data_IF_262648905929
#
_entry.id   IF_262648905929
#
_cell.length_a   1.000
_cell.length_b   1.000
_cell.length_c   1.000
_cell.angle_alpha   90.00
_cell.angle_beta   90.00
_cell.angle_gamma   90.00
#
_symmetry.space_group_name_H-M   'P 1'
#
loop_
_entity.id
_entity.type
_entity.pdbx_description
1 polymer ?
#
# COMPACT_ATOMS: atom_id res chain seq x y z
N UNK A 1 -21.63 -15.43 6.51
CA UNK A 1 -21.17 -14.81 5.21
C UNK A 1 -21.00 -13.38 6.19
N UNK A 2 -21.38 -12.26 6.71
CA UNK A 2 -20.89 -11.16 7.36
C UNK A 2 -19.39 -11.41 8.14
N UNK A 3 -19.33 -12.58 8.89
CA UNK A 3 -18.57 -12.62 9.96
C UNK A 3 -16.96 -12.27 8.68
N UNK A 4 -16.95 -13.82 8.16
CA UNK A 4 -15.81 -13.26 6.95
C UNK A 4 -15.42 -12.11 6.28
N UNK A 5 -16.59 -11.37 5.67
CA UNK A 5 -16.17 -9.55 5.31
C UNK A 5 -15.75 -9.17 6.41
N UNK A 6 -16.20 -9.12 7.84
CA UNK A 6 -15.61 -8.02 8.55
C UNK A 6 -14.22 -8.54 8.89
N UNK A 7 -13.94 -9.48 9.13
CA UNK A 7 -12.50 -10.72 9.13
C UNK A 7 -11.62 -9.71 8.48
N UNK A 8 -11.74 -9.66 6.85
CA UNK A 8 -11.48 -9.68 5.93
C UNK A 8 -10.92 -8.20 5.98
N UNK A 9 -11.77 -7.03 6.29
CA UNK A 9 -11.99 -6.08 6.06
C UNK A 9 -10.74 -5.53 7.53
N UNK A 10 -11.07 -6.33 8.52
CA UNK A 10 -10.03 -5.80 9.92
C UNK A 10 -8.76 -6.33 9.53
N UNK A 11 -8.17 -6.96 8.69
CA UNK A 11 -7.08 -7.52 8.07
C UNK A 11 -6.77 -6.36 7.27
N UNK A 12 -7.17 -5.75 6.40
CA UNK A 12 -7.04 -5.30 5.18
C UNK A 12 -6.54 -3.78 5.85
N UNK A 13 -7.51 -3.39 7.07
CA UNK A 13 -6.54 -2.22 7.74
C UNK A 13 -5.81 -2.15 8.49
N UNK A 14 -5.12 -3.79 9.17
CA UNK A 14 -3.95 -3.96 9.26
C UNK A 14 -2.70 -3.72 8.24
N UNK A 15 -2.92 -4.02 7.40
CA UNK A 15 -2.21 -4.38 6.43
C UNK A 15 -1.75 -3.06 5.75
N UNK A 16 -2.77 -1.99 5.97
CA UNK A 16 -2.88 -0.71 5.69
C UNK A 16 -2.10 -0.05 6.54
N UNK A 17 -2.08 -0.37 8.08
CA UNK A 17 -1.09 0.47 8.69
C UNK A 17 0.54 -0.09 8.68
N UNK A 18 0.28 -1.06 8.19
CA UNK A 18 2.26 -1.83 7.58
C UNK A 18 2.55 -0.71 6.57
N UNK A 19 1.78 -0.69 5.47
CA UNK A 19 1.59 0.02 4.33
C UNK A 19 2.58 1.08 4.24
N UNK A 20 1.49 2.55 5.66
CA UNK A 20 1.73 3.46 5.99
C UNK A 20 3.27 3.24 6.51
N UNK A 21 3.41 2.13 7.42
CA UNK A 21 5.10 2.63 8.34
C UNK A 21 6.14 2.77 7.20
N UNK A 22 5.60 1.57 6.44
CA UNK A 22 6.90 1.14 5.30
C UNK A 22 6.78 2.54 4.40
N UNK A 23 5.89 3.32 4.12
CA UNK A 23 5.96 4.65 3.04
C UNK A 23 6.86 5.97 4.18
N UNK A 24 6.49 6.04 5.47
CA UNK A 24 7.01 6.78 6.25
C UNK A 24 8.44 6.56 6.62
N UNK A 25 9.33 4.80 6.73
CA UNK A 25 10.43 4.57 6.29
C UNK A 25 11.33 4.60 5.50
N UNK A 26 10.28 5.07 4.16
CA UNK A 26 11.45 5.54 2.80
C UNK A 26 11.01 6.68 2.46
N UNK A 27 10.54 7.11 3.37
CA UNK A 27 10.29 9.08 3.34
C UNK A 27 11.55 9.72 4.11
N UNK A 28 11.92 9.25 5.61
CA UNK A 28 13.19 8.81 6.45
C UNK A 28 14.46 8.67 5.37
N UNK A 29 14.38 7.46 5.09
CA UNK A 29 15.23 7.20 4.25
C UNK A 29 15.74 8.10 2.73
N UNK A 30 14.68 8.60 2.36
CA UNK A 30 15.14 10.07 1.38
C UNK A 30 15.23 11.63 1.91
N UNK A 31 15.01 11.80 3.25
CA UNK A 31 15.40 13.06 3.57
C UNK A 31 16.84 12.69 3.98
N UNK A 32 17.08 11.36 4.92
CA UNK A 32 18.19 11.29 4.78
C UNK A 32 19.39 11.14 4.12
N UNK A 33 19.42 11.08 2.75
CA UNK A 33 20.31 11.46 1.34
C UNK A 33 19.88 12.55 0.60
N UNK A 34 19.61 13.91 1.62
CA UNK A 34 19.36 15.38 0.67
C UNK A 34 18.29 15.39 -0.19
N UNK A 35 17.48 14.28 -0.67
CA UNK A 35 16.46 14.25 -2.03
C UNK A 35 15.14 14.41 -1.20
N UNK A 36 15.35 16.11 -0.65
CA UNK A 36 14.13 16.70 0.06
C UNK A 36 12.82 17.06 -0.97
N UNK A 37 13.27 17.32 -2.15
CA UNK A 37 12.22 18.13 -3.09
C UNK A 37 11.63 16.35 -3.32
N UNK A 38 11.63 14.91 -3.77
CA UNK A 38 11.26 14.13 -3.94
C UNK A 38 10.67 13.71 -2.68
N UNK A 39 11.00 13.50 -1.46
CA UNK A 39 9.89 13.12 -0.23
C UNK A 39 9.06 14.58 -0.01
N UNK A 40 9.32 15.85 -0.59
CA UNK A 40 8.46 17.00 -0.06
C UNK A 40 7.29 17.21 -1.00
N UNK A 41 7.40 16.60 -2.39
CA UNK A 41 6.21 16.18 -3.64
C UNK A 41 5.72 14.86 -3.03
N UNK A 42 6.44 14.19 -2.86
CA UNK A 42 5.23 12.91 -2.30
C UNK A 42 4.93 12.79 -0.91
N UNK A 43 4.74 13.62 0.19
CA UNK A 43 4.57 13.85 1.33
C UNK A 43 3.07 14.86 0.88
N UNK A 44 3.28 15.66 0.20
CA UNK A 44 2.16 16.67 -0.58
C UNK A 44 0.99 16.10 -1.43
N UNK A 45 1.33 15.11 -2.13
CA UNK A 45 0.66 14.16 -3.03
C UNK A 45 -0.31 13.22 -2.29
N UNK A 46 0.18 12.95 -0.67
CA UNK A 46 0.23 11.51 0.08
C UNK A 46 -1.28 12.36 0.53
N UNK A 47 -0.82 13.93 1.55
CA UNK A 47 -2.04 14.73 1.69
C UNK A 47 -2.87 15.26 1.39
N UNK A 48 -2.84 15.00 -0.29
CA UNK A 48 -3.86 16.17 -1.38
C UNK A 48 -4.80 14.79 -2.23
N UNK A 49 -3.88 14.07 -2.41
CA UNK A 49 -4.52 13.15 -3.46
C UNK A 49 -4.29 11.66 -2.38
N UNK A 50 -3.69 11.05 -1.78
CA UNK A 50 -3.00 9.51 -1.34
C UNK A 50 -2.78 8.94 -2.77
N UNK A 51 -2.20 9.42 -4.04
CA UNK A 51 -1.59 9.10 -4.87
C UNK A 51 -0.09 9.46 -4.08
N UNK A 52 0.45 9.79 -3.70
CA UNK A 52 2.09 10.22 -3.41
C UNK A 52 2.27 8.99 -2.09
N UNK A 53 1.78 8.12 -2.34
CA UNK A 53 2.05 6.84 -2.17
C UNK A 53 2.96 5.84 -2.84
N UNK A 54 1.93 5.80 -4.23
CA UNK A 54 2.58 5.40 -5.51
C UNK A 54 3.93 6.55 -5.81
N UNK A 55 4.08 7.51 -6.00
CA UNK A 55 4.98 8.18 -6.13
C UNK A 55 6.27 8.19 -5.10
N UNK A 56 6.36 8.49 -3.88
CA UNK A 56 7.46 7.20 -2.75
C UNK A 56 7.90 6.06 -3.72
N UNK A 57 6.46 5.26 -3.53
CA UNK A 57 7.07 4.01 -4.06
C UNK A 57 8.10 3.89 -5.27
N UNK A 58 7.82 4.46 -6.32
CA UNK A 58 8.66 4.79 -7.74
C UNK A 58 9.89 5.51 -7.21
N UNK A 59 9.82 5.96 -7.03
CA UNK A 59 10.98 7.03 -6.24
C UNK A 59 11.61 6.23 -5.19
N UNK A 60 11.50 5.39 -4.47
CA UNK A 60 12.15 4.72 -3.60
C UNK A 60 12.79 3.79 -4.55
N UNK A 61 12.15 3.30 -5.83
CA UNK A 61 12.36 2.02 -6.71
C UNK A 61 13.84 2.52 -7.41
N UNK A 62 13.67 3.69 -8.25
CA UNK A 62 14.28 4.34 -9.01
C UNK A 62 15.79 4.51 -8.22
N UNK A 63 15.57 4.98 -6.47
CA UNK A 63 17.25 5.08 -6.12
C UNK A 63 17.31 4.11 -5.10
N UNK A 64 16.65 2.96 -6.03
CA UNK A 64 17.00 1.79 -4.37
C UNK A 64 18.43 1.52 -4.33
N UNK A 65 19.22 1.84 -5.14
CA UNK A 65 20.69 1.35 -5.59
C UNK A 65 21.37 2.43 -4.23
N UNK A 66 20.86 3.60 -4.57
CA UNK A 66 21.43 5.00 -3.97
C UNK A 66 21.24 4.33 -2.46
N UNK A 67 20.23 4.00 -2.15
CA UNK A 67 20.30 3.80 -0.82
C UNK A 67 20.48 2.65 -0.03
N UNK A 68 20.56 1.38 -0.69
CA UNK A 68 20.77 0.55 -0.08
C UNK A 68 19.51 -0.36 0.37
N UNK A 69 18.91 -0.29 -0.22
CA UNK A 69 17.22 -0.40 0.56
C UNK A 69 16.48 -1.66 -0.50
N UNK A 70 17.28 -2.44 -1.05
CA UNK A 70 16.36 -3.23 -2.08
C UNK A 70 15.79 -3.90 -1.16
N UNK A 71 16.26 -4.42 0.33
CA UNK A 71 15.26 -5.77 0.98
C UNK A 71 14.28 -5.31 1.71
N UNK A 72 14.62 -3.83 1.98
CA UNK A 72 12.82 -3.00 2.24
C UNK A 72 11.99 -2.65 1.72
N UNK A 73 12.26 -2.32 0.35
CA UNK A 73 11.69 -2.02 -1.18
C UNK A 73 11.03 -3.37 -1.71
N UNK A 74 11.32 -4.63 -1.26
CA UNK A 74 11.10 -6.09 -1.26
C UNK A 74 9.93 -6.37 -0.75
N UNK A 75 10.02 -6.23 0.85
CA UNK A 75 9.31 -6.24 1.74
C UNK A 75 8.23 -5.89 1.59
N UNK A 76 8.14 -3.91 0.93
CA UNK A 76 7.38 -3.39 0.35
C UNK A 76 6.28 -3.73 -0.29
N UNK A 77 6.88 -4.02 -1.75
CA UNK A 77 6.03 -4.48 -2.79
C UNK A 77 5.27 -5.52 -2.46
N UNK A 78 6.11 -6.74 -1.57
CA UNK A 78 5.98 -7.94 -1.40
C UNK A 78 4.26 -8.04 -0.34
N UNK A 79 3.89 -6.91 0.76
CA UNK A 79 3.27 -6.86 1.64
C UNK A 79 1.47 -6.04 0.76
N UNK A 80 2.43 -5.19 0.30
CA UNK A 80 1.18 -4.19 -0.82
C UNK A 80 0.72 -5.32 -2.03
N UNK A 81 1.38 -5.87 -2.45
CA UNK A 81 0.74 -7.43 -3.49
C UNK A 81 -0.14 -8.04 -2.51
N UNK A 82 0.69 -8.76 -1.72
CA UNK A 82 -0.50 -9.47 -0.76
C UNK A 82 -2.32 -8.70 -0.25
N UNK A 83 -1.98 -7.24 0.12
CA UNK A 83 -2.74 -6.54 0.29
C UNK A 83 -3.67 -6.49 -0.71
N UNK A 84 -3.42 -6.55 -2.05
CA UNK A 84 -3.78 -5.91 -3.26
C UNK A 84 -5.18 -7.12 -3.51
N UNK A 85 -3.69 -8.76 -3.27
CA UNK A 85 -4.96 -10.03 -3.15
C UNK A 85 -5.72 -10.03 -2.69
N UNK A 86 -5.53 -10.22 -1.59
CA UNK A 86 -6.84 -9.53 -0.90
C UNK A 86 -8.15 -9.05 -0.55
N UNK A 87 -7.56 -7.51 -1.31
CA UNK A 87 -8.85 -6.89 -1.76
C UNK A 87 -9.29 -7.38 -2.97
N UNK A 88 -8.92 -7.99 -3.89
CA UNK A 88 -9.08 -8.21 -4.85
C UNK A 88 -10.18 -10.10 -4.74
N UNK A 89 -9.74 -10.50 -3.76
CA UNK A 89 -10.58 -11.83 -3.45
C UNK A 89 -11.29 -11.22 -2.04
N UNK A 90 -11.40 -10.63 -1.91
CA UNK A 90 -12.85 -9.84 -0.89
C UNK A 90 -14.11 -9.04 -1.86
N UNK A 91 -13.68 -8.55 -2.99
CA UNK A 91 -14.52 -7.96 -4.21
C UNK A 91 -15.22 -8.90 -4.92
N UNK A 92 -14.46 -10.04 -4.88
CA UNK A 92 -14.63 -10.93 -5.59
C UNK A 92 -15.90 -12.15 -5.27
N UNK A 93 -15.89 -12.03 -3.78
CA UNK A 93 -16.27 -12.82 -3.09
C UNK A 93 -17.89 -11.73 -2.66
N UNK A 94 -17.71 -10.74 -2.31
CA UNK A 94 -18.90 -9.41 -2.61
C UNK A 94 -19.73 -9.77 -4.25
N UNK A 95 -19.25 -9.62 -4.91
CA UNK A 95 -19.64 -10.29 -6.31
C UNK A 95 -20.49 -11.13 -6.43
N UNK A 96 -19.79 -12.12 -5.81
CA UNK A 96 -20.44 -13.85 -5.65
C UNK A 96 -22.24 -13.46 -4.47
N UNK A 97 -21.86 -12.82 -3.39
CA UNK A 97 -22.95 -12.93 -2.51
C UNK A 97 -24.08 -12.17 -3.36
N UNK A 98 -23.89 -10.95 -3.87
CA UNK A 98 -24.93 -10.28 -4.83
C UNK A 98 -25.70 -11.21 -6.38
N UNK A 99 -25.15 -11.23 -6.62
CA UNK A 99 -25.58 -12.36 -7.89
C UNK A 99 -26.21 -13.89 -7.50
N UNK A 100 -25.97 -14.32 -5.89
CA UNK A 100 -26.72 -15.45 -5.65
C UNK A 100 -28.37 -14.63 -5.05
N UNK A 101 -28.38 -13.42 -4.89
CA UNK A 101 -29.64 -12.49 -4.46
C UNK A 101 -30.19 -11.80 -5.49
N UNK A 102 -29.92 -11.90 -6.64
CA UNK A 102 -30.49 -11.48 -8.31
C UNK A 102 -31.18 -12.80 -8.96
N UNK A 103 -30.90 -14.15 -8.44
CA UNK A 103 -31.37 -15.53 -8.38
C UNK A 103 -32.22 -15.78 -7.72
N UNK A 104 -32.88 -15.36 -6.41
CA UNK A 104 -33.75 -15.81 -5.77
C UNK A 104 -35.04 -15.14 -5.76
#
# INVERSE_FOLDING_TARGET
MAVAETMLLAMCWGLGIVNLVCFVIILVKMFAYQDIGLALISLLLTLCSGFGVLIAFIGGWVYVTKYDSLRFMGFWTAISFAQFLFAVAYTLMLMQSENLLSYR
#
